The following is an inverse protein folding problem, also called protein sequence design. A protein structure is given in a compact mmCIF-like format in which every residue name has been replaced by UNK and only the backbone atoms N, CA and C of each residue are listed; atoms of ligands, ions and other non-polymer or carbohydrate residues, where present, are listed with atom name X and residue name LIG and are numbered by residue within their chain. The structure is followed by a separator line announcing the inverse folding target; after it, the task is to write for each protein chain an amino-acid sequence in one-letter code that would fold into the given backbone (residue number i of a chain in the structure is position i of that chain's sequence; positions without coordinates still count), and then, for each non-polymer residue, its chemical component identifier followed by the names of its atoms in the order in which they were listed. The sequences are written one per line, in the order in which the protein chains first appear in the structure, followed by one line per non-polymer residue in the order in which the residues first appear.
data_IF_115259316420
#
_entry.id   IF_115259316420
#
_cell.length_a   1.000
_cell.length_b   1.000
_cell.length_c   1.000
_cell.angle_alpha   90.00
_cell.angle_beta   90.00
_cell.angle_gamma   90.00
#
_symmetry.space_group_name_H-M   'P 1'
#
loop_
_entity.id
_entity.type
_entity.pdbx_description
1 polymer ?
#
# COMPACT_ATOMS: atom_id res chain seq x y z
N UNK A 1 5.73 -11.84 -16.58
CA UNK A 1 5.93 -10.52 -16.11
C UNK A 1 7.09 -9.62 -15.91
N UNK A 2 7.37 -8.61 -16.58
CA UNK A 2 8.33 -7.35 -16.45
C UNK A 2 8.81 -7.09 -14.95
N UNK A 3 10.99 -7.31 -14.95
CA UNK A 3 11.15 -6.94 -13.82
C UNK A 3 10.94 -6.28 -13.20
N UNK A 4 10.64 -4.47 -13.70
CA UNK A 4 10.27 -3.57 -12.95
C UNK A 4 8.99 -3.39 -12.70
N UNK A 5 7.59 -4.52 -12.75
CA UNK A 5 6.46 -4.79 -12.29
C UNK A 5 6.65 -5.28 -10.97
N UNK A 6 7.41 -6.21 -11.45
CA UNK A 6 7.91 -7.06 -10.40
C UNK A 6 8.09 -6.41 -9.02
N UNK A 7 9.28 -5.61 -8.96
CA UNK A 7 10.31 -4.77 -8.11
C UNK A 7 8.71 -3.65 -7.30
N UNK A 8 8.12 -2.87 -8.36
CA UNK A 8 6.54 -2.29 -7.98
C UNK A 8 6.07 -3.19 -7.00
N UNK A 9 5.52 -4.31 -7.50
CA UNK A 9 4.34 -5.15 -6.96
C UNK A 9 4.97 -5.69 -5.27
N UNK A 10 6.61 -5.76 -5.49
CA UNK A 10 7.25 -6.10 -4.13
C UNK A 10 7.54 -4.45 -3.08
N UNK A 11 7.68 -3.99 -3.75
CA UNK A 11 7.68 -2.65 -3.00
C UNK A 11 6.49 -2.51 -2.22
N UNK A 12 5.33 -2.50 -2.85
CA UNK A 12 3.65 -2.16 -2.26
C UNK A 12 3.46 -3.50 -1.43
N UNK A 13 4.29 -4.63 -1.43
CA UNK A 13 3.89 -5.60 -0.40
C UNK A 13 4.72 -5.32 1.08
N UNK A 14 6.09 -4.25 1.05
CA UNK A 14 6.84 -4.18 1.46
C UNK A 14 6.11 -2.80 2.44
N UNK A 15 5.21 -2.00 2.01
CA UNK A 15 4.86 -0.88 2.14
C UNK A 15 3.33 -1.08 3.18
N UNK A 16 2.63 -2.23 2.74
CA UNK A 16 1.20 -2.65 2.62
C UNK A 16 0.89 -2.50 4.34
N UNK A 17 1.54 -2.85 5.33
CA UNK A 17 1.99 -3.09 6.84
C UNK A 17 1.46 -0.85 7.31
N UNK A 18 1.89 -0.41 6.86
CA UNK A 18 2.22 1.03 6.62
C UNK A 18 1.07 2.40 5.87
N UNK A 19 -0.16 1.21 5.32
CA UNK A 19 -0.90 1.88 4.13
C UNK A 19 -2.14 2.54 5.52
N UNK A 20 -2.24 2.27 6.68
CA UNK A 20 -3.33 3.24 7.65
C UNK A 20 -2.11 4.59 8.04
N UNK A 21 -0.96 4.39 8.36
CA UNK A 21 -0.16 5.39 8.65
C UNK A 21 0.17 6.34 7.13
N UNK A 22 -0.14 6.11 6.21
CA UNK A 22 -0.18 7.18 4.66
C UNK A 22 -1.53 7.15 4.41
N UNK A 23 -2.69 6.75 4.63
CA UNK A 23 -4.10 7.43 4.88
C UNK A 23 -3.80 8.37 5.93
N UNK A 24 -3.67 8.45 6.89
CA UNK A 24 -3.70 9.18 8.26
C UNK A 24 -3.26 10.14 8.28
N UNK A 25 -1.56 10.26 7.06
CA UNK A 25 -0.94 10.97 6.64
C UNK A 25 -1.25 12.38 6.32
N UNK A 26 -1.73 11.29 4.78
CA UNK A 26 -2.55 12.19 3.67
C UNK A 26 -3.80 12.95 3.63
N UNK A 27 -4.35 12.20 4.94
CA UNK A 27 -5.60 12.88 5.06
C UNK A 27 -5.47 14.29 6.22
N UNK A 28 -4.70 14.21 7.42
CA UNK A 28 -3.67 15.06 7.60
C UNK A 28 -3.59 16.36 6.89
N UNK A 29 -2.66 16.09 5.82
CA UNK A 29 -2.35 17.10 4.67
C UNK A 29 -3.12 17.91 4.03
N UNK A 30 -4.69 17.07 3.95
CA UNK A 30 -5.57 17.19 2.93
C UNK A 30 -6.52 18.96 4.25
N UNK A 31 -6.40 18.12 5.32
CA UNK A 31 -7.38 18.99 6.58
C UNK A 31 -6.65 20.22 6.78
N UNK A 32 -5.01 20.46 7.04
CA UNK A 32 -4.22 21.42 6.98
C UNK A 32 -3.61 22.05 5.94
N UNK A 33 -4.25 22.89 5.03
CA UNK A 33 -3.65 22.72 3.38
C UNK A 33 -2.43 23.91 3.86
N UNK A 34 -1.49 23.85 3.35
CA UNK A 34 -0.34 24.96 3.75
C UNK A 34 -0.76 26.57 2.80
N UNK A 35 -0.69 27.63 3.86
CA UNK A 35 -1.75 28.22 2.89
C UNK A 35 -0.49 29.40 3.56
N UNK A 36 0.19 30.05 1.99
CA UNK A 36 1.45 30.91 2.65
C UNK A 36 0.92 32.44 3.13
N UNK A 37 1.46 32.46 4.16
CA UNK A 37 1.08 33.54 4.69
C UNK A 37 1.72 34.75 4.00
N UNK A 38 0.93 35.42 3.35
CA UNK A 38 0.54 36.63 2.36
C UNK A 38 1.31 37.73 3.65
N UNK A 39 2.62 38.40 3.58
CA UNK A 39 2.61 39.68 4.44
C UNK A 39 1.81 41.25 4.07
N UNK A 40 1.05 40.76 2.94
CA UNK A 40 0.18 41.89 2.71
C UNK A 40 -1.04 41.80 3.55
N UNK A 41 -1.31 42.43 4.64
CA UNK A 41 -2.80 42.14 5.24
C UNK A 41 -3.09 43.89 5.44
N UNK A 42 -3.45 43.93 4.18
CA UNK A 42 -5.08 45.27 4.29
C UNK A 42 -5.75 44.88 4.14
N UNK A 43 -6.54 45.47 5.41
CA UNK A 43 -7.60 44.82 5.86
C UNK A 43 -9.04 44.42 5.36
N UNK A 44 -9.68 43.16 5.34
CA UNK A 44 -10.89 42.87 5.23
C UNK A 44 -11.07 41.77 5.78
N UNK A 45 -12.28 41.82 6.54
CA UNK A 45 -13.03 41.21 7.13
C UNK A 45 -13.48 39.78 6.68
N UNK A 46 -12.90 38.63 6.75
CA UNK A 46 -13.59 37.43 6.12
C UNK A 46 -14.72 36.59 7.20
N UNK A 47 -15.89 36.98 6.98
CA UNK A 47 -16.97 35.92 7.30
C UNK A 47 -16.63 34.40 7.37
N UNK A 48 -16.33 34.02 8.53
CA UNK A 48 -16.45 32.13 8.91
C UNK A 48 -17.36 31.62 8.41
N UNK A 49 -18.03 31.20 7.47
CA UNK A 49 -18.57 30.07 6.58
C UNK A 49 -18.38 28.87 7.56
N UNK A 50 -17.92 28.45 8.74
CA UNK A 50 -17.79 27.22 9.48
C UNK A 50 -18.04 26.26 8.84
N UNK A 51 -19.42 25.40 7.70
CA UNK A 51 -19.69 24.37 7.70
C UNK A 51 -19.61 24.47 6.31
N UNK A 52 -19.58 25.07 5.25
CA UNK A 52 -19.04 25.15 3.63
C UNK A 52 -17.45 24.65 3.63
N UNK A 53 -16.67 25.18 4.91
CA UNK A 53 -15.20 24.22 5.02
C UNK A 53 -15.20 22.62 5.43
N UNK A 54 -16.31 22.84 6.32
CA UNK A 54 -15.51 20.72 6.47
C UNK A 54 -16.09 19.77 5.31
N UNK A 55 -17.32 20.43 4.71
CA UNK A 55 -18.14 19.68 3.43
C UNK A 55 -17.17 19.98 2.77
N UNK A 56 -16.42 20.74 2.09
CA UNK A 56 -15.30 20.70 1.28
C UNK A 56 -14.65 19.73 1.70
N UNK A 57 -13.38 20.11 2.17
CA UNK A 57 -12.54 18.91 3.05
C UNK A 57 -12.91 17.60 2.47
N UNK A 58 -14.19 17.35 3.04
CA UNK A 58 -14.54 16.00 2.98
C UNK A 58 -15.01 15.45 1.22
N UNK A 59 -15.36 16.48 0.48
CA UNK A 59 -15.29 16.47 -1.03
C UNK A 59 -13.65 16.11 -1.44
N UNK A 60 -13.06 17.01 -0.78
CA UNK A 60 -11.46 17.09 -1.63
C UNK A 60 -10.72 15.79 -1.26
N UNK A 61 -11.20 15.12 0.11
CA UNK A 61 -10.53 14.34 0.83
C UNK A 61 -11.23 12.92 0.26
N UNK A 62 -12.08 12.45 -0.79
CA UNK A 62 -13.39 11.59 -1.17
C UNK A 62 -12.65 11.71 -2.85
N UNK A 63 -12.14 12.77 -3.62
CA UNK A 63 -11.70 13.57 -5.00
C UNK A 63 -10.36 12.96 -4.81
N UNK A 64 -9.06 13.07 -4.00
CA UNK A 64 -8.13 12.76 -3.67
C UNK A 64 -7.70 11.69 -4.21
N UNK A 65 -6.94 11.62 -5.13
CA UNK A 65 -6.74 10.47 -6.48
C UNK A 65 -5.18 9.65 -6.11
N UNK A 66 -4.51 10.36 -4.79
CA UNK A 66 -3.70 9.80 -4.11
C UNK A 66 -4.08 8.91 -2.95
N UNK A 67 -4.89 9.03 -2.10
CA UNK A 67 -5.78 8.61 -1.29
C UNK A 67 -6.92 7.61 -2.10
N UNK A 68 -7.29 7.37 -3.06
CA UNK A 68 -8.13 6.53 -4.21
C UNK A 68 -7.26 5.47 -4.74
N UNK A 69 -5.76 5.70 -5.34
CA UNK A 69 -4.79 4.63 -5.08
C UNK A 69 -4.27 4.05 -4.44
N UNK A 70 -3.95 4.60 -3.30
CA UNK A 70 -3.57 3.66 -1.82
C UNK A 70 -4.38 2.69 -1.81
N UNK A 71 -5.91 3.23 -1.64
CA UNK A 71 -7.24 2.21 -1.40
C UNK A 71 -7.23 0.65 -2.40
N UNK A 72 -6.97 1.62 -3.70
CA UNK A 72 -6.75 0.39 -4.83
C UNK A 72 -6.08 -0.58 -4.64
N UNK A 73 -4.70 -0.19 -4.69
CA UNK A 73 -3.38 -1.11 -4.12
C UNK A 73 -3.76 -1.60 -2.82
N UNK A 74 -3.93 -1.04 -1.46
CA UNK A 74 -4.49 -2.21 -0.16
C UNK A 74 -5.41 -3.01 -0.46
N UNK A 75 -6.45 -3.00 -1.28
CA UNK A 75 -7.97 -3.62 -1.27
C UNK A 75 -7.11 -5.00 -2.09
N UNK A 76 -6.60 -4.38 -3.46
CA UNK A 76 -5.80 -5.41 -4.24
C UNK A 76 -5.09 -6.94 -4.02
N UNK A 77 -3.88 -6.11 -2.99
CA UNK A 77 -2.88 -7.07 -2.35
C UNK A 77 -4.32 -8.15 -1.05
N UNK A 78 -5.05 -7.25 -0.51
CA UNK A 78 -6.17 -7.80 0.28
C UNK A 78 -6.64 -8.65 0.22
N UNK A 79 -7.36 -8.92 -1.16
CA UNK A 79 -8.10 -9.66 -2.27
C UNK A 79 -7.35 -10.85 -2.28
N UNK A 80 -6.32 -10.63 -3.40
CA UNK A 80 -5.14 -11.74 -3.25
C UNK A 80 -4.13 -12.36 -2.35
N UNK A 81 -4.52 -11.94 -1.31
CA UNK A 81 -3.55 -12.33 0.22
C UNK A 81 -5.24 -13.38 0.40
N UNK A 82 -6.09 -12.70 0.75
CA UNK A 82 -7.21 -13.76 1.23
C UNK A 82 -7.89 -14.71 0.32
N UNK A 83 -7.53 -14.76 -1.26
CA UNK A 83 -7.27 -15.86 -1.92
C UNK A 83 -5.95 -17.03 -1.98
N UNK A 84 -4.75 -16.42 -1.49
CA UNK A 84 -3.86 -17.19 -1.73
C UNK A 84 -3.98 -18.07 -0.59
N UNK A 85 -3.09 -19.36 -1.55
CA UNK A 85 -2.72 -20.47 -0.36
C UNK A 85 -1.90 -20.80 0.86
N UNK A 86 -2.22 -21.44 1.49
CA UNK A 86 -1.54 -21.19 2.87
C UNK A 86 -0.11 -21.00 3.01
N UNK A 87 0.82 -21.69 1.85
CA UNK A 87 1.98 -21.70 1.58
C UNK A 87 2.55 -20.34 1.58
N UNK A 88 1.86 -19.63 0.52
CA UNK A 88 1.87 -17.84 -0.46
C UNK A 88 1.65 -17.14 0.78
N UNK A 89 0.90 -17.03 1.92
CA UNK A 89 0.29 -16.37 2.84
C UNK A 89 1.54 -16.38 3.82
N UNK A 90 2.04 -17.33 4.19
CA UNK A 90 3.40 -17.63 4.77
C UNK A 90 4.83 -16.82 4.09
N UNK A 91 4.57 -16.86 3.08
CA UNK A 91 6.00 -16.15 2.31
C UNK A 91 5.22 -14.93 2.46
N UNK A 92 4.57 -13.88 2.11
CA UNK A 92 3.97 -12.65 2.34
C UNK A 92 4.15 -11.89 3.87
N UNK A 93 3.94 -13.16 4.82
CA UNK A 93 4.08 -12.76 6.00
C UNK A 93 4.77 -12.48 7.02
N UNK A 94 5.91 -13.67 6.41
CA UNK A 94 7.71 -13.88 7.23
C UNK A 94 8.40 -12.40 6.22
N UNK A 95 8.35 -12.26 5.12
CA UNK A 95 9.27 -11.57 4.63
C UNK A 95 8.54 -10.28 3.83
N UNK A 96 7.87 -10.01 4.03
CA UNK A 96 6.82 -8.46 3.84
C UNK A 96 6.17 -8.04 4.61
N UNK A 97 5.12 -8.56 4.99
CA UNK A 97 4.55 -7.62 6.81
C UNK A 97 5.49 -7.70 7.83
N UNK A 98 6.33 -8.25 7.79
CA UNK A 98 6.86 -8.05 9.15
C UNK A 98 8.32 -7.12 9.15
N UNK A 99 8.38 -6.50 9.88
CA UNK A 99 9.31 -5.58 10.02
C UNK A 99 10.72 -5.93 9.68
N UNK A 100 11.81 -5.15 8.65
CA UNK A 100 12.87 -6.01 8.64
C UNK A 100 13.45 -5.97 9.29
N UNK A 101 13.52 -5.44 10.71
CA UNK A 101 14.03 -5.87 11.64
C UNK A 101 13.69 -6.81 12.35
N UNK A 102 12.92 -7.51 12.32
CA UNK A 102 12.55 -8.73 12.93
C UNK A 102 11.82 -9.91 12.11
N UNK A 103 12.76 -9.73 10.99
CA UNK A 103 12.54 -10.63 9.73
C UNK A 103 13.66 -11.62 10.45
N UNK A 104 13.44 -13.02 10.64
CA UNK A 104 14.16 -14.28 11.05
C UNK A 104 14.69 -15.08 9.30
N UNK A 105 13.85 -14.90 7.99
CA UNK A 105 13.89 -14.86 6.96
C UNK A 105 14.18 -13.86 5.99
N UNK A 106 15.56 -14.10 5.00
CA UNK A 106 15.03 -13.00 3.70
C UNK A 106 14.88 -13.49 2.71
N UNK A 107 14.56 -14.74 2.54
CA UNK A 107 14.37 -15.07 1.08
C UNK A 107 13.17 -16.72 1.48
N UNK A 108 12.71 -16.73 0.03
CA UNK A 108 11.72 -17.79 0.09
C UNK A 108 12.61 -19.17 -0.28
N UNK A 109 14.10 -19.20 -0.48
CA UNK A 109 14.90 -20.40 0.15
C UNK A 109 14.97 -20.73 1.60
N UNK A 110 15.28 -19.62 2.58
CA UNK A 110 15.52 -19.58 3.73
C UNK A 110 14.50 -20.48 3.91
N UNK A 111 12.75 -20.10 3.53
CA UNK A 111 11.24 -20.36 4.49
C UNK A 111 11.34 -22.18 4.04
N UNK A 112 11.82 -22.45 2.77
CA UNK A 112 11.90 -23.60 2.39
C UNK A 112 13.13 -24.44 2.77
N UNK A 113 13.79 -23.98 3.42
CA UNK A 113 15.46 -25.02 4.08
C UNK A 113 14.76 -25.27 5.30
N UNK A 114 14.78 -23.84 6.02
CA UNK A 114 13.68 -24.18 7.28
C UNK A 114 12.67 -24.73 8.28
N UNK A 115 11.94 -25.44 6.64
CA UNK A 115 10.66 -26.19 7.00
C UNK A 115 9.61 -25.04 7.11
N UNK A 116 9.45 -23.49 7.16
CA UNK A 116 8.49 -22.60 7.20
C UNK A 116 7.10 -23.09 6.10
N UNK A 117 7.91 -23.43 5.13
CA UNK A 117 6.73 -23.29 3.40
C UNK A 117 7.11 -25.35 3.25
N UNK A 118 5.95 -26.35 3.06
CA UNK A 118 6.08 -27.36 3.22
C UNK A 118 6.19 -27.55 0.98
N UNK A 119 7.00 -26.90 0.90
CA UNK A 119 7.17 -26.83 -0.91
C UNK A 119 8.09 -26.66 -0.77
N UNK A 120 8.66 -27.48 -2.62
CA UNK A 120 10.18 -27.16 -2.78
C UNK A 120 10.43 -25.83 -2.97
N UNK A 121 12.24 -25.88 -3.51
CA UNK A 121 12.63 -24.33 -3.56
C UNK A 121 11.85 -23.75 -5.41
N UNK A 122 11.66 -24.51 -6.29
CA UNK A 122 10.86 -24.36 -7.36
C UNK A 122 9.77 -23.59 -7.24
N UNK A 123 8.71 -25.14 -6.59
CA UNK A 123 7.40 -25.03 -6.12
C UNK A 123 6.92 -23.59 -5.97
N UNK A 124 7.90 -23.26 -4.51
CA UNK A 124 7.58 -22.00 -3.69
C UNK A 124 7.67 -20.77 -4.76
N UNK A 125 8.88 -20.88 -5.61
CA UNK A 125 8.54 -19.65 -6.57
C UNK A 125 7.55 -19.71 -7.21
N UNK A 126 7.46 -20.72 -7.61
CA UNK A 126 6.16 -20.91 -9.28
C UNK A 126 4.94 -20.22 -8.40
N UNK A 127 4.46 -20.74 -7.10
CA UNK A 127 3.52 -20.35 -6.35
C UNK A 127 3.61 -18.53 -6.38
N UNK A 128 4.49 -18.28 -5.60
CA UNK A 128 4.95 -16.54 -5.47
C UNK A 128 4.89 -15.59 -6.74
N UNK A 129 5.22 -16.11 -8.14
CA UNK A 129 4.91 -15.38 -9.46
C UNK A 129 4.03 -15.95 -9.73
N UNK A 130 3.03 -16.78 -9.58
CA UNK A 130 1.48 -16.37 -9.65
C UNK A 130 1.43 -15.43 -9.03
N UNK A 131 0.85 -15.77 -7.48
CA UNK A 131 0.18 -14.67 -6.74
C UNK A 131 0.86 -13.04 -6.72
N UNK A 132 1.98 -12.89 -7.57
CA UNK A 132 2.69 -11.42 -7.91
C UNK A 132 1.99 -11.24 -9.15
N UNK A 133 1.58 -12.21 -10.42
CA UNK A 133 0.88 -12.20 -11.63
C UNK A 133 -0.49 -11.91 -11.39
N UNK A 134 -1.49 -12.24 -9.98
CA UNK A 134 -2.24 -12.09 -9.71
C UNK A 134 -2.76 -11.15 -9.74
N UNK A 135 -2.17 -9.94 -8.15
CA UNK A 135 -2.04 -9.03 -8.11
C UNK A 135 -1.37 -8.20 -8.83
N UNK A 136 -0.88 -8.06 -9.90
CA UNK A 136 -0.48 -7.31 -11.39
C UNK A 136 -1.99 -7.01 -11.92
N UNK A 137 -2.54 -8.54 -12.59
CA UNK A 137 -3.65 -8.26 -13.04
C UNK A 137 -4.95 -7.49 -12.47
N UNK A 138 -5.15 -7.67 -11.20
CA UNK A 138 -5.86 -6.67 -10.26
C UNK A 138 -5.50 -4.93 -10.38
N UNK A 139 -4.62 -5.11 -10.43
CA UNK A 139 -3.33 -3.52 -10.48
C UNK A 139 -3.96 -3.17 -11.49
N UNK A 140 -4.04 -3.93 -12.83
CA UNK A 140 -4.16 -3.88 -14.64
C UNK A 140 -2.69 -3.46 -14.63
N UNK A 141 -1.92 -3.82 -14.30
CA UNK A 141 -0.11 -3.44 -14.67
C UNK A 141 0.11 -4.03 -15.49
N UNK A 142 -0.68 -4.72 -16.41
CA UNK A 142 -0.10 -5.63 -17.74
C UNK A 142 0.32 -5.06 -18.70
N UNK A 143 1.87 -4.86 -18.77
CA UNK A 143 2.43 -5.08 -20.07
C UNK A 143 3.85 -5.64 -20.27
#
# INVERSE_FOLDING_TARGET
MRKQTKGYIESLLEDYPKYYDYVKQREYELRHPYIPVDENVGGGKAQFKKNDVQDRILITIEEDRRLNNLRREHYAIKTCYDEASSEVRKIVDELYFKSPRLRKYHSIYDLCDFKIIKLSRPSAYNYWNKFLQEIADELGLRY
#
